data_IF_493174527075
#
_entry.id   IF_493174527075
#
_cell.length_a   1.000
_cell.length_b   1.000
_cell.length_c   1.000
_cell.angle_alpha   90.00
_cell.angle_beta   90.00
_cell.angle_gamma   90.00
#
_symmetry.space_group_name_H-M   'P 1'
#
loop_
_entity.id
_entity.type
_entity.pdbx_description
1 polymer ?
#
# COMPACT_ATOMS: atom_id res chain seq x y z
N UNK A 1 -16.98 0.75 5.65
CA UNK A 1 -16.10 0.03 5.83
C UNK A 1 -15.22 0.53 6.20
N UNK A 2 -14.02 -0.02 6.83
CA UNK A 2 -13.07 1.16 7.41
C UNK A 2 -12.09 1.15 6.61
N UNK A 3 -11.37 2.44 6.07
CA UNK A 3 -10.31 2.87 5.03
C UNK A 3 -8.98 3.14 6.20
N UNK A 4 -7.83 2.64 5.67
CA UNK A 4 -6.66 3.09 5.75
C UNK A 4 -5.82 3.97 4.66
N UNK A 5 -5.63 4.96 4.39
CA UNK A 5 -4.99 5.50 2.87
C UNK A 5 -3.73 6.38 3.54
N UNK A 6 -2.47 5.51 3.04
CA UNK A 6 -1.37 5.91 3.29
C UNK A 6 -0.74 6.93 2.28
N UNK A 7 -0.27 8.54 2.89
CA UNK A 7 0.48 9.39 1.44
C UNK A 7 1.31 9.77 1.82
N UNK A 8 2.33 9.07 1.28
CA UNK A 8 3.78 8.87 0.89
C UNK A 8 4.26 8.97 -0.36
N UNK A 9 5.59 9.79 -0.06
CA UNK A 9 5.90 10.85 -1.27
C UNK A 9 6.80 9.81 -2.57
N UNK A 10 7.14 8.42 -2.09
CA UNK A 10 7.66 7.60 -2.95
C UNK A 10 7.15 5.94 -2.61
N UNK A 11 6.96 5.32 -3.69
CA UNK A 11 6.37 4.02 -3.58
C UNK A 11 7.52 2.95 -2.88
N UNK A 12 8.72 3.57 -3.03
CA UNK A 12 9.75 2.02 -2.55
C UNK A 12 9.74 2.18 -1.02
N UNK A 13 9.33 3.85 -0.63
CA UNK A 13 9.72 3.77 0.73
C UNK A 13 8.61 3.58 1.60
N UNK A 14 7.43 3.20 0.73
CA UNK A 14 6.38 2.71 1.90
C UNK A 14 6.70 1.01 1.48
N UNK A 15 6.88 0.75 0.38
CA UNK A 15 7.08 -1.13 0.12
C UNK A 15 7.67 -1.17 1.08
N UNK A 16 9.03 -0.75 1.53
CA UNK A 16 10.43 -1.26 2.49
C UNK A 16 10.09 -1.60 3.44
N UNK A 17 9.03 0.06 4.43
CA UNK A 17 8.84 -0.20 5.92
C UNK A 17 7.28 -0.02 6.39
N UNK A 18 6.20 -0.01 5.17
CA UNK A 18 4.66 -0.02 5.67
C UNK A 18 3.95 -1.37 4.67
N UNK A 19 4.76 -1.92 4.03
CA UNK A 19 3.81 -3.07 3.44
C UNK A 19 3.28 -4.20 4.11
N UNK A 20 4.16 -4.82 5.18
CA UNK A 20 3.30 -5.27 6.47
C UNK A 20 2.41 -5.25 7.56
N UNK A 21 2.59 -3.51 7.87
CA UNK A 21 1.71 -2.75 8.31
C UNK A 21 -0.09 -2.79 7.27
N UNK A 22 -0.01 -2.75 6.37
CA UNK A 22 -0.60 -2.44 5.19
C UNK A 22 -1.39 -3.79 5.29
N UNK A 23 -1.01 -4.79 5.02
CA UNK A 23 -1.24 -6.59 4.58
C UNK A 23 -2.17 -6.41 6.18
N UNK A 24 -1.45 -6.61 7.47
CA UNK A 24 -2.03 -6.75 8.75
C UNK A 24 -3.11 -5.73 8.93
N UNK A 25 -3.24 -4.72 8.89
CA UNK A 25 -4.61 -3.82 8.28
C UNK A 25 -5.52 -4.19 7.50
N UNK A 26 -5.13 -4.46 6.38
CA UNK A 26 -5.82 -5.34 5.44
C UNK A 26 -6.95 -6.04 5.97
N UNK A 27 -5.76 -7.47 6.21
CA UNK A 27 -6.45 -8.48 7.10
C UNK A 27 -7.65 -8.88 8.46
N UNK A 28 -7.26 -7.25 8.99
CA UNK A 28 -8.05 -6.98 10.18
C UNK A 28 -9.65 -6.47 9.34
N UNK A 29 -9.83 -6.06 8.11
CA UNK A 29 -11.12 -5.64 7.25
C UNK A 29 -10.88 -4.39 6.95
N UNK A 30 -9.82 -3.68 6.66
CA UNK A 30 -9.36 -2.15 6.73
C UNK A 30 -9.10 -2.29 4.67
N UNK A 31 -10.48 -1.59 3.82
CA UNK A 31 -9.54 -1.36 2.39
C UNK A 31 -8.71 -0.62 2.96
N UNK A 32 -7.44 -0.80 2.17
CA UNK A 32 -6.20 0.39 1.95
C UNK A 32 -6.20 0.75 0.94
N UNK A 33 -5.82 2.14 0.89
CA UNK A 33 -5.41 3.11 0.25
C UNK A 33 -3.90 3.86 0.10
N UNK A 34 -3.54 3.79 -1.08
CA UNK A 34 -1.92 3.95 -1.51
C UNK A 34 -1.42 5.49 -2.23
N UNK A 35 -1.35 6.86 -1.85
CA UNK A 35 -1.26 7.68 -2.59
C UNK A 35 0.40 7.94 -2.35
N UNK A 36 1.45 7.61 -3.69
CA UNK A 36 2.03 8.37 -3.95
C UNK A 36 2.35 8.36 -5.36
N UNK A 37 3.87 9.44 -5.63
CA UNK A 37 4.55 9.58 -6.72
C UNK A 37 4.68 7.61 -6.90
N UNK A 38 4.28 7.16 -7.79
CA UNK A 38 5.03 6.11 -8.30
C UNK A 38 5.50 5.69 -9.23
N UNK A 39 6.64 5.34 -9.60
CA UNK A 39 8.06 5.46 -10.98
C UNK A 39 7.84 4.50 -11.51
N UNK A 40 7.49 3.34 -10.78
CA UNK A 40 7.96 1.82 -11.39
C UNK A 40 6.29 0.86 -11.50
N UNK A 41 6.80 0.23 -13.06
CA UNK A 41 5.19 -0.61 -12.77
C UNK A 41 5.09 -1.67 -11.91
N UNK A 42 6.47 -2.42 -11.27
CA UNK A 42 6.62 -3.45 -10.87
C UNK A 42 5.95 -3.13 -9.03
N UNK A 43 6.38 -1.97 -8.82
CA UNK A 43 5.46 -1.67 -6.99
C UNK A 43 3.54 -1.80 -7.55
N UNK A 44 3.67 -1.04 -8.40
CA UNK A 44 2.43 -1.01 -8.81
C UNK A 44 1.50 -2.53 -8.74
N UNK A 45 2.21 -3.46 -9.55
CA UNK A 45 1.44 -4.68 -9.91
C UNK A 45 1.77 -5.76 -8.52
N UNK A 46 2.76 -5.42 -7.66
CA UNK A 46 3.12 -6.46 -6.40
C UNK A 46 1.71 -5.33 -5.26
N UNK A 47 1.48 -4.21 -5.19
CA UNK A 47 0.40 -3.70 -4.55
C UNK A 47 -0.97 -4.32 -4.70
N UNK A 48 -1.36 -4.17 -6.15
CA UNK A 48 -2.76 -4.49 -6.93
C UNK A 48 -2.96 -5.96 -6.27
N UNK A 49 -1.71 -7.24 -6.45
CA UNK A 49 -1.96 -8.37 -6.12
C UNK A 49 -2.20 -8.29 -4.82
N UNK A 50 -1.29 -7.85 -4.13
CA UNK A 50 -1.68 -7.64 -2.47
C UNK A 50 -3.15 -6.96 -1.86
N UNK A 51 -4.04 -6.97 -2.84
CA UNK A 51 -4.94 -5.76 -2.69
C UNK A 51 -5.16 -4.47 -2.53
N UNK A 52 -4.28 -3.98 -2.34
CA UNK A 52 -4.25 -2.35 -2.23
C UNK A 52 -4.61 -1.69 -3.20
#
# INVERSE_FOLDING_TARGET
MKRLCYFVNSDWYFDLHWTERAIAARDAGYEIHIISHFIGEEIIKKFKTLGF
#
